data_IF_789503900473
#
_entry.id   IF_789503900473
#
_cell.length_a   1.000
_cell.length_b   1.000
_cell.length_c   1.000
_cell.angle_alpha   90.00
_cell.angle_beta   90.00
_cell.angle_gamma   90.00
#
_symmetry.space_group_name_H-M   'P 1'
#
loop_
_entity.id
_entity.type
_entity.pdbx_description
1 polymer ?
#
# COMPACT_ATOMS: atom_id res chain seq x y z
N UNK A 1 33.29 11.43 9.82
CA UNK A 1 31.83 11.07 10.35
C UNK A 1 32.03 9.52 10.69
N UNK A 2 31.37 9.01 12.11
CA UNK A 2 31.07 7.95 12.29
C UNK A 2 30.22 7.42 11.03
N UNK A 3 30.57 6.37 10.50
CA UNK A 3 29.21 5.19 10.10
C UNK A 3 28.76 4.26 11.08
N UNK A 4 27.45 4.82 11.83
CA UNK A 4 27.01 4.16 12.59
C UNK A 4 26.39 2.76 11.32
N UNK A 5 27.42 1.41 12.03
CA UNK A 5 26.90 0.54 11.64
C UNK A 5 25.11 -0.07 12.27
N UNK A 6 24.47 0.36 11.43
CA UNK A 6 22.60 0.20 11.93
C UNK A 6 22.82 -1.29 11.35
N UNK A 7 22.52 -2.19 12.52
CA UNK A 7 21.44 -3.62 12.31
C UNK A 7 20.30 -3.59 11.53
N UNK A 8 19.89 -4.87 11.12
CA UNK A 8 19.05 -5.18 9.82
C UNK A 8 17.82 -4.70 11.13
N UNK A 9 17.75 -5.52 12.44
CA UNK A 9 16.96 -4.98 13.59
C UNK A 9 16.52 -3.54 13.79
N UNK A 10 17.85 -2.82 13.67
CA UNK A 10 17.68 -1.42 13.94
C UNK A 10 17.25 -0.46 12.78
N UNK A 11 17.02 -1.26 11.68
CA UNK A 11 16.27 -0.44 10.05
C UNK A 11 14.85 -0.33 10.61
N UNK A 12 14.60 -1.49 10.36
CA UNK A 12 12.71 -1.80 10.61
C UNK A 12 12.27 -1.16 11.79
N UNK A 13 12.83 -1.31 12.69
CA UNK A 13 12.57 -0.68 13.95
C UNK A 13 12.14 0.70 13.71
N UNK A 14 13.55 1.71 13.19
CA UNK A 14 13.54 3.25 12.32
C UNK A 14 12.42 3.41 11.41
N UNK A 15 12.01 2.14 10.63
CA UNK A 15 11.15 2.80 9.17
C UNK A 15 9.69 2.64 9.88
N UNK A 16 9.37 1.63 11.20
CA UNK A 16 8.29 1.81 11.54
C UNK A 16 7.73 2.78 12.93
N UNK A 17 9.15 3.34 13.24
CA UNK A 17 8.68 4.54 13.87
C UNK A 17 8.29 6.05 12.97
N UNK A 18 9.01 6.09 11.95
CA UNK A 18 8.75 6.96 10.59
C UNK A 18 7.48 6.82 9.96
N UNK A 19 6.70 5.71 9.46
CA UNK A 19 5.42 5.59 8.95
C UNK A 19 4.41 5.52 9.87
N UNK A 20 4.81 5.65 11.09
CA UNK A 20 3.44 5.67 12.37
C UNK A 20 3.38 7.04 12.58
N UNK A 21 4.33 8.02 12.23
CA UNK A 21 4.26 9.42 12.25
C UNK A 21 3.89 10.03 10.96
N UNK A 22 3.50 9.40 9.61
CA UNK A 22 3.17 9.90 8.47
C UNK A 22 2.16 9.20 8.13
N UNK A 23 0.99 7.84 8.64
CA UNK A 23 0.14 7.37 8.91
C UNK A 23 -0.88 7.62 9.54
N UNK A 24 -1.33 8.73 10.10
CA UNK A 24 -2.38 8.95 11.18
C UNK A 24 -3.48 9.58 11.10
N UNK A 25 -3.90 9.65 8.97
CA UNK A 25 -5.10 10.23 8.91
C UNK A 25 -6.27 9.84 8.31
N UNK A 26 -5.95 7.77 8.31
CA UNK A 26 -7.57 7.58 7.91
C UNK A 26 -7.43 6.05 8.65
N UNK A 27 -8.41 5.83 9.06
CA UNK A 27 -8.54 4.36 9.95
C UNK A 27 -8.25 3.45 9.29
N UNK A 28 -8.86 3.37 7.83
CA UNK A 28 -8.58 2.50 6.83
C UNK A 28 -7.00 1.94 6.20
N UNK A 29 -6.34 3.06 6.49
CA UNK A 29 -4.99 3.29 5.58
C UNK A 29 -4.18 3.65 6.75
N UNK A 30 -4.32 3.29 8.30
CA UNK A 30 -3.50 4.21 9.14
C UNK A 30 -2.48 2.76 9.31
N UNK A 31 -1.39 3.33 10.68
CA UNK A 31 -0.49 2.30 10.75
C UNK A 31 -0.58 1.10 11.57
N UNK A 32 -1.63 0.94 12.00
CA UNK A 32 -2.45 -0.74 12.25
C UNK A 32 -2.34 -1.56 11.22
N UNK A 33 -3.35 -0.94 10.49
CA UNK A 33 -3.40 -1.71 8.55
C UNK A 33 -1.70 -2.18 8.13
N UNK A 34 -1.07 -1.18 7.80
CA UNK A 34 0.31 -1.23 7.57
C UNK A 34 0.99 -2.52 8.81
N UNK A 35 1.07 -2.39 9.69
CA UNK A 35 1.46 -3.81 10.57
C UNK A 35 0.91 -4.80 10.32
N UNK A 36 -0.37 -5.38 9.96
CA UNK A 36 -1.09 -6.33 9.72
C UNK A 36 -0.47 -6.53 9.01
N UNK A 37 -0.50 -5.78 7.50
CA UNK A 37 0.17 -6.25 6.47
C UNK A 37 1.51 -6.61 6.21
N UNK A 38 2.23 -6.25 7.01
CA UNK A 38 3.75 -6.73 7.51
C UNK A 38 3.98 -7.94 7.64
N UNK A 39 3.15 -8.34 8.82
CA UNK A 39 3.08 -9.36 9.76
C UNK A 39 2.83 -10.44 8.93
N UNK A 40 1.66 -10.39 7.75
CA UNK A 40 1.17 -10.84 6.99
C UNK A 40 2.26 -11.48 6.07
N UNK A 41 3.11 -10.21 5.87
CA UNK A 41 3.64 -10.59 4.36
C UNK A 41 5.30 -11.52 4.88
N UNK A 42 5.10 -11.25 6.38
CA UNK A 42 6.92 -12.65 6.67
C UNK A 42 6.04 -13.32 6.84
N UNK A 43 4.80 -13.47 7.42
CA UNK A 43 3.88 -15.23 7.32
C UNK A 43 4.16 -16.03 6.17
N UNK A 44 3.72 -15.39 5.07
CA UNK A 44 3.55 -15.70 3.77
C UNK A 44 5.38 -16.07 3.22
N UNK A 45 6.68 -15.00 3.49
CA UNK A 45 7.58 -15.60 2.79
C UNK A 45 8.39 -16.26 3.99
N UNK A 46 8.14 -16.92 5.06
CA UNK A 46 8.55 -17.83 5.91
C UNK A 46 9.04 -18.99 5.23
N UNK A 47 8.78 -19.38 4.36
CA UNK A 47 9.19 -20.38 3.23
C UNK A 47 9.59 -19.92 1.79
N UNK A 48 9.45 -19.10 1.85
CA UNK A 48 10.10 -18.29 -0.01
C UNK A 48 11.54 -18.27 -0.06
N UNK A 49 12.07 -18.75 -1.35
CA UNK A 49 13.84 -18.35 -1.31
C UNK A 49 13.14 -16.68 -1.21
N UNK A 50 13.32 -15.67 -0.45
CA UNK A 50 13.42 -14.28 -0.54
C UNK A 50 14.12 -13.36 -0.26
N UNK A 51 14.47 -11.87 -0.57
CA UNK A 51 15.30 -11.25 0.43
C UNK A 51 14.55 -10.41 1.40
N UNK A 52 14.42 -11.27 2.78
CA UNK A 52 13.22 -10.81 3.91
C UNK A 52 13.65 -9.21 3.65
N UNK A 53 14.22 -8.33 3.90
CA UNK A 53 14.75 -7.15 3.90
C UNK A 53 13.93 -6.49 3.05
N UNK A 54 13.79 -6.76 2.01
CA UNK A 54 12.81 -6.83 0.71
C UNK A 54 11.54 -5.96 1.07
N UNK A 55 11.15 -7.95 1.60
CA UNK A 55 9.77 -7.22 2.27
C UNK A 55 9.37 -6.62 3.15
N UNK A 56 10.40 -6.60 4.22
CA UNK A 56 10.15 -6.76 5.39
C UNK A 56 9.98 -4.65 5.24
N UNK A 57 10.98 -4.02 4.82
CA UNK A 57 11.01 -2.95 4.22
C UNK A 57 9.62 -2.53 3.03
N UNK A 58 9.28 -2.77 1.92
CA UNK A 58 8.37 -2.70 1.37
C UNK A 58 6.97 -2.87 1.61
N UNK A 59 6.62 -3.61 2.71
CA UNK A 59 5.36 -4.07 3.32
C UNK A 59 5.26 -2.58 4.28
N UNK A 60 6.21 -2.29 4.83
CA UNK A 60 6.12 -1.31 5.52
C UNK A 60 5.72 0.14 4.86
N UNK A 61 6.30 0.31 3.77
CA UNK A 61 6.66 1.11 2.78
C UNK A 61 5.49 1.75 2.13
N UNK A 62 4.81 0.60 1.29
CA UNK A 62 3.92 0.38 0.80
C UNK A 62 2.55 1.71 0.69
N UNK A 63 2.10 2.02 1.87
CA UNK A 63 0.83 2.81 2.01
C UNK A 63 1.76 4.00 2.12
N UNK A 64 2.77 4.41 2.81
CA UNK A 64 3.82 5.99 2.79
C UNK A 64 2.84 7.00 2.23
N UNK A 65 2.52 7.11 1.04
CA UNK A 65 2.49 7.84 -0.22
C UNK A 65 0.85 8.59 0.10
N UNK A 66 0.23 7.49 1.50
CA UNK A 66 -1.62 7.82 1.29
C UNK A 66 -1.58 9.11 1.50
N UNK A 67 -1.27 9.79 2.09
CA UNK A 67 -1.49 11.17 2.52
C UNK A 67 -1.89 12.49 1.49
N UNK A 68 -0.13 11.82 0.38
CA UNK A 68 -0.36 12.57 -0.80
C UNK A 68 -1.47 12.66 -1.51
N UNK A 69 -2.00 11.35 -1.82
CA UNK A 69 -2.93 11.08 -2.37
C UNK A 69 -4.23 11.67 -1.75
N UNK A 70 -4.15 11.51 -0.51
CA UNK A 70 -5.91 12.32 -0.17
C UNK A 70 -6.00 13.56 0.04
N UNK A 71 -4.39 14.67 0.07
CA UNK A 71 -4.02 15.76 -0.15
C UNK A 71 -4.66 16.24 -1.77
N UNK A 72 -4.49 15.47 -2.67
CA UNK A 72 -4.84 15.64 -4.01
C UNK A 72 -6.19 15.66 -4.22
N UNK A 73 -6.96 17.31 -4.31
CA UNK A 73 -8.04 17.15 -5.39
C UNK A 73 -8.31 17.07 -6.29
N UNK A 74 -6.97 16.68 -7.52
CA UNK A 74 -6.87 16.43 -8.68
C UNK A 74 -7.15 15.01 -9.13
N UNK A 75 -7.31 14.26 -7.87
CA UNK A 75 -7.65 12.53 -7.92
C UNK A 75 -6.24 11.77 -9.03
N UNK A 76 -5.26 12.89 -9.60
CA UNK A 76 -4.12 12.18 -10.29
C UNK A 76 -3.03 11.58 -9.20
N UNK A 77 -2.55 11.82 -8.32
CA UNK A 77 -1.78 11.63 -7.46
C UNK A 77 -2.24 9.92 -7.21
N UNK A 78 -0.84 8.90 -7.45
CA UNK A 78 -0.68 7.36 -7.08
C UNK A 78 -0.09 7.47 -5.78
N UNK A 79 -0.94 6.72 -4.75
CA UNK A 79 0.27 6.89 -3.13
C UNK A 79 1.04 5.66 -3.76
N UNK A 80 1.24 5.31 -4.22
CA UNK A 80 1.78 3.49 -4.71
C UNK A 80 3.29 4.83 -5.58
N UNK A 81 3.45 5.44 -6.48
CA UNK A 81 4.01 6.27 -6.98
C UNK A 81 4.96 7.02 -6.34
N UNK A 82 4.05 8.33 -5.29
CA UNK A 82 4.38 9.18 -4.28
C UNK A 82 5.28 7.92 -3.36
N UNK A 83 4.70 6.91 -2.45
CA UNK A 83 4.99 6.01 -1.97
C UNK A 83 6.62 5.28 -2.10
N UNK A 84 6.77 5.17 -3.37
CA UNK A 84 8.19 4.35 -3.58
C UNK A 84 9.15 5.91 -3.68
N UNK A 85 8.62 6.67 -4.44
CA UNK A 85 9.52 8.33 -4.01
C UNK A 85 10.33 8.68 -2.92
N UNK A 86 8.76 8.58 -1.79
CA UNK A 86 9.50 8.68 -0.32
C UNK A 86 10.76 7.87 0.15
N UNK A 87 10.23 6.31 -0.04
CA UNK A 87 10.57 5.22 0.79
C UNK A 87 12.33 5.56 0.06
N UNK A 88 12.79 6.30 -0.88
CA UNK A 88 14.01 6.20 -1.32
C UNK A 88 15.02 6.80 -0.67
N UNK A 89 14.85 8.69 0.01
CA UNK A 89 15.56 8.91 0.81
C UNK A 89 15.66 8.26 2.48
N UNK A 90 14.54 7.54 2.68
CA UNK A 90 14.59 7.09 4.14
C UNK A 90 15.42 5.41 3.79
N UNK A 91 15.63 5.07 2.99
CA UNK A 91 15.65 3.37 2.98
C UNK A 91 17.55 3.92 2.65
N UNK A 92 17.77 5.31 2.10
CA UNK A 92 19.39 5.65 1.71
C UNK A 92 20.32 5.87 3.04
N UNK A 93 19.45 6.78 3.48
CA UNK A 93 19.79 6.92 5.45
C UNK A 93 20.15 5.83 6.17
N UNK A 94 19.26 5.00 6.04
CA UNK A 94 19.35 3.57 6.71
C UNK A 94 20.20 2.47 6.10
N UNK A 95 20.92 3.16 5.03
CA UNK A 95 22.20 2.39 4.26
C UNK A 95 21.89 1.08 3.70
N UNK A 96 20.91 1.14 2.83
CA UNK A 96 20.02 -0.07 1.95
C UNK A 96 21.31 0.27 0.79
N UNK A 97 21.17 -0.61 -0.30
CA UNK A 97 22.31 -0.46 -1.25
C UNK A 97 21.38 -0.01 -2.54
N UNK A 98 21.73 0.72 -3.43
CA UNK A 98 20.83 1.26 -4.39
C UNK A 98 20.00 0.47 -5.06
N UNK A 99 20.49 -1.20 -5.32
CA UNK A 99 19.87 -1.77 -5.70
C UNK A 99 19.30 -2.78 -4.88
N UNK A 100 18.99 -2.74 -3.46
CA UNK A 100 17.59 -3.12 -2.80
C UNK A 100 16.56 -1.98 -2.59
N UNK A 101 16.88 -0.35 -2.98
CA UNK A 101 16.59 0.41 -2.52
C UNK A 101 15.22 0.44 -3.94
N UNK A 102 16.02 0.26 -5.12
CA UNK A 102 15.19 -0.10 -6.48
C UNK A 102 14.14 -1.00 -6.17
N UNK A 103 14.63 -2.56 -5.96
CA UNK A 103 13.61 -3.75 -5.62
C UNK A 103 12.65 -3.23 -4.24
N UNK A 104 12.88 -2.43 -3.52
CA UNK A 104 12.06 -1.89 -2.49
C UNK A 104 10.86 -0.98 -3.35
N UNK A 105 11.24 -0.16 -4.11
CA UNK A 105 10.54 0.76 -4.80
C UNK A 105 9.52 -0.38 -5.87
N UNK A 106 10.17 -1.11 -6.33
CA UNK A 106 9.70 -1.53 -7.38
C UNK A 106 8.88 -2.69 -6.95
N UNK A 107 8.42 -3.28 -5.70
CA UNK A 107 7.37 -3.77 -4.84
C UNK A 107 6.29 -3.14 -4.26
N UNK A 108 6.77 -1.58 -3.89
CA UNK A 108 5.97 -0.83 -3.48
C UNK A 108 4.79 -0.05 -4.82
N UNK A 109 5.68 0.05 -5.81
CA UNK A 109 5.10 0.78 -7.36
C UNK A 109 3.97 -0.41 -7.74
N UNK A 110 3.86 -1.31 -7.81
CA UNK A 110 3.30 -2.97 -7.87
C UNK A 110 1.96 -3.23 -7.03
N UNK A 111 2.40 -2.77 -5.86
CA UNK A 111 1.28 -3.19 -4.37
C UNK A 111 -0.18 -2.98 -5.05
N UNK A 112 -0.56 -1.53 -5.98
CA UNK A 112 -1.78 -1.60 -6.38
C UNK A 112 -2.69 -2.97 -7.51
N UNK A 113 -3.88 -2.92 -7.48
CA UNK A 113 -4.70 -3.82 -8.12
C UNK A 113 -5.03 -3.33 -9.61
N UNK A 114 -5.13 -2.26 -9.77
CA UNK A 114 -5.94 -1.08 -10.57
C UNK A 114 -4.76 -0.49 -11.30
N UNK A 115 -3.51 -1.00 -11.37
CA UNK A 115 -3.02 -0.13 -12.26
C UNK A 115 -2.15 -1.24 -13.11
N UNK A 116 -0.91 -0.78 -13.89
CA UNK A 116 -0.17 -1.73 -15.17
C UNK A 116 0.60 -2.40 -14.59
N UNK A 117 1.19 -1.78 -13.19
CA UNK A 117 2.66 -1.90 -12.36
C UNK A 117 2.00 -3.58 -11.70
N UNK A 118 2.29 -4.51 -12.44
CA UNK A 118 2.00 -5.83 -11.80
C UNK A 118 3.22 -6.54 -11.53
N UNK A 119 2.74 -7.23 -10.12
CA UNK A 119 3.87 -7.75 -9.43
C UNK A 119 4.76 -8.76 -9.88
N UNK A 120 6.20 -8.52 -10.37
CA UNK A 120 7.29 -9.45 -10.99
C UNK A 120 7.85 -10.79 -10.53
N UNK A 121 8.53 -10.14 -9.21
CA UNK A 121 9.29 -10.68 -8.41
C UNK A 121 8.79 -11.55 -7.67
N UNK A 122 9.26 -12.26 -6.94
CA UNK A 122 8.48 -13.05 -5.29
C UNK A 122 8.13 -11.96 -4.51
N UNK A 123 8.87 -11.25 -4.01
CA UNK A 123 8.58 -10.22 -2.93
C UNK A 123 7.64 -9.43 -2.99
N UNK A 124 7.89 -8.09 -4.37
CA UNK A 124 6.74 -7.91 -4.91
C UNK A 124 5.26 -8.54 -5.09
N UNK A 125 5.19 -9.88 -5.11
CA UNK A 125 4.34 -11.06 -4.93
C UNK A 125 3.60 -11.05 -3.89
N UNK A 126 4.77 -11.60 -2.59
CA UNK A 126 4.37 -11.55 -1.46
C UNK A 126 3.54 -10.32 -0.80
N UNK A 127 3.80 -9.09 -1.09
CA UNK A 127 3.42 -7.64 -0.62
C UNK A 127 2.32 -7.54 -1.28
N UNK A 128 1.74 -7.50 -2.29
CA UNK A 128 1.21 -7.43 -3.08
C UNK A 128 -0.45 -8.34 -2.28
N UNK A 129 0.10 -9.84 -2.26
CA UNK A 129 -1.07 -10.70 -1.83
C UNK A 129 -1.44 -10.59 -0.21
N UNK A 130 0.14 -10.17 0.43
CA UNK A 130 -0.60 -10.11 1.94
C UNK A 130 -1.49 -8.04 1.89
N UNK A 131 -1.55 -7.26 1.20
CA UNK A 131 -1.95 -6.62 1.37
C UNK A 131 -3.58 -6.64 0.45
N UNK A 132 -3.59 -7.84 -0.03
CA UNK A 132 -5.12 -8.29 -1.25
C UNK A 132 -5.80 -8.73 0.22
N UNK A 133 -5.23 -9.02 0.96
CA UNK A 133 -5.46 -10.40 1.71
C UNK A 133 -6.27 -9.32 3.43
N UNK A 134 -6.12 -8.46 3.32
CA UNK A 134 -6.55 -7.38 4.28
C UNK A 134 -7.82 -6.93 3.59
N UNK A 135 -8.01 -7.10 2.40
CA UNK A 135 -9.68 -6.42 1.50
C UNK A 135 -10.28 -7.45 1.85
N UNK A 136 -10.20 -8.99 2.36
CA UNK A 136 -11.24 -9.91 2.85
C UNK A 136 -11.32 -10.16 4.11
N UNK A 137 -12.26 -11.22 4.21
CA UNK A 137 -12.53 -11.77 5.34
C UNK A 137 -12.96 -10.51 6.73
N UNK A 138 -13.22 -11.08 7.59
CA UNK A 138 -13.73 -9.94 8.64
C UNK A 138 -13.23 -8.39 8.77
N UNK A 139 -11.91 -8.23 8.43
CA UNK A 139 -11.39 -6.84 8.74
C UNK A 139 -11.72 -6.76 7.62
N UNK A 140 -11.77 -7.48 6.26
CA UNK A 140 -12.05 -6.45 5.03
C UNK A 140 -13.59 -6.14 4.77
N UNK A 141 -14.67 -6.62 5.60
CA UNK A 141 -15.73 -6.14 5.58
C UNK A 141 -15.85 -4.84 6.30
N UNK A 142 -15.14 -5.31 7.52
CA UNK A 142 -14.76 -3.91 8.39
C UNK A 142 -14.91 -2.90 7.84
N UNK A 143 -13.39 -2.73 7.34
CA UNK A 143 -12.84 -1.58 6.01
C UNK A 143 -14.04 -1.46 5.21
N UNK A 144 -14.34 -2.60 4.40
CA UNK A 144 -15.74 -1.55 3.56
C UNK A 144 -16.51 -0.66 4.38
N UNK A 145 -17.10 -1.28 5.09
CA UNK A 145 -18.22 -0.25 5.98
C UNK A 145 -17.78 0.89 6.25
N UNK A 146 -16.24 1.24 7.10
CA UNK A 146 -15.88 2.06 7.21
C UNK A 146 -15.63 3.07 5.96
N UNK A 147 -14.91 2.21 4.60
CA UNK A 147 -15.10 3.59 3.68
C UNK A 147 -16.32 4.09 3.00
N UNK A 148 -17.28 3.29 2.86
CA UNK A 148 -18.66 2.91 2.71
C UNK A 148 -19.35 4.72 3.55
N UNK A 149 -19.23 4.46 5.06
CA UNK A 149 -19.50 5.58 5.52
C UNK A 149 -18.89 6.89 5.44
N UNK A 150 -17.30 6.54 5.74
CA UNK A 150 -16.68 7.68 5.00
C UNK A 150 -16.80 8.65 3.92
N UNK A 151 -17.05 7.71 3.12
CA UNK A 151 -17.59 8.30 1.61
C UNK A 151 -19.12 8.48 1.01
N UNK A 152 -19.93 8.52 2.38
CA UNK A 152 -21.35 8.54 2.42
C UNK A 152 -21.99 7.48 1.11
N UNK A 153 -21.62 6.68 0.86
CA UNK A 153 -21.85 5.66 -0.08
C UNK A 153 -23.05 4.98 0.14
N UNK A 154 -24.12 4.40 -0.96
CA UNK A 154 -24.82 3.48 -0.39
C UNK A 154 -23.95 1.80 0.01
N UNK A 155 -24.96 1.13 1.14
CA UNK A 155 -24.34 -0.64 1.07
C UNK A 155 -24.58 -1.07 -0.37
N UNK A 156 -25.75 -0.92 -0.49
CA UNK A 156 -26.34 -2.05 -1.86
C UNK A 156 -27.03 -0.50 -2.74
N UNK A 157 -27.17 -0.92 -3.60
CA UNK A 157 -28.13 0.05 -4.97
C UNK A 157 -28.45 -0.71 -6.00
N UNK A 158 -29.63 -1.43 -6.21
CA UNK A 158 -30.13 -1.80 -7.45
C UNK A 158 -30.17 -1.05 -8.36
N UNK A 159 -28.70 -1.61 -9.68
CA UNK A 159 -29.05 -0.58 -10.71
C UNK A 159 -28.11 -1.42 -12.14
N UNK A 160 -28.25 -1.44 -12.90
CA UNK A 160 -28.18 -1.49 -14.27
C UNK A 160 -26.66 -1.78 -14.23
N UNK A 161 -25.66 -2.34 -14.23
CA UNK A 161 -24.09 -2.44 -14.05
C UNK A 161 -23.78 -1.63 -15.36
N UNK A 162 -24.10 -2.22 -16.99
CA UNK A 162 -23.31 -1.76 -17.70
C UNK A 162 -23.67 -0.04 -17.53
N UNK A 163 -25.04 0.51 -17.37
CA UNK A 163 -24.88 1.60 -17.08
C UNK A 163 -24.13 2.30 -15.90
N UNK A 164 -24.07 1.71 -15.12
CA UNK A 164 -23.20 1.97 -13.55
C UNK A 164 -21.75 2.37 -14.24
N UNK A 165 -20.97 1.36 -14.87
CA UNK A 165 -20.05 1.36 -15.47
C UNK A 165 -19.56 2.45 -16.71
N UNK A 166 -20.61 2.94 -17.15
CA UNK A 166 -20.61 3.90 -18.31
C UNK A 166 -20.36 5.04 -17.48
N UNK A 167 -20.85 5.26 -16.89
CA UNK A 167 -20.98 6.61 -15.90
C UNK A 167 -20.21 6.97 -15.24
N UNK A 168 -19.98 6.12 -14.09
CA UNK A 168 -19.40 6.45 -12.55
C UNK A 168 -18.06 5.20 -12.86
N UNK A 169 -17.27 4.68 -13.81
CA UNK A 169 -15.97 4.14 -14.05
C UNK A 169 -15.70 4.35 -15.23
N UNK A 170 -16.54 5.38 -15.80
CA UNK A 170 -15.57 5.79 -17.49
C UNK A 170 -15.80 4.84 -18.16
N UNK A 171 -16.44 3.68 -17.72
CA UNK A 171 -16.85 2.42 -19.40
C UNK A 171 -16.04 1.41 -19.12
N UNK A 172 -15.47 1.19 -18.23
CA UNK A 172 -14.48 -0.22 -17.86
C UNK A 172 -14.55 -0.72 -16.38
N UNK A 173 -15.17 -1.30 -16.01
CA UNK A 173 -15.76 -2.15 -14.82
C UNK A 173 -14.31 -2.54 -13.61
N UNK A 174 -12.88 -2.28 -14.18
CA UNK A 174 -12.34 -2.43 -13.20
C UNK A 174 -11.48 -0.58 -13.01
N UNK A 175 -11.61 0.31 -13.43
CA UNK A 175 -11.69 1.34 -13.11
C UNK A 175 -11.95 1.91 -11.84
N UNK A 176 -11.54 3.20 -11.48
CA UNK A 176 -11.48 3.93 -9.97
C UNK A 176 -13.23 4.57 -10.32
N UNK A 177 -13.79 4.41 -9.31
CA UNK A 177 -15.37 5.14 -9.32
C UNK A 177 -15.22 6.83 -8.73
N UNK A 178 -15.94 7.21 -10.03
CA UNK A 178 -15.79 8.63 -9.83
C UNK A 178 -16.33 9.80 -8.85
N UNK A 179 -17.61 8.76 -8.65
CA UNK A 179 -18.51 9.54 -8.10
C UNK A 179 -19.29 8.26 -6.74
N UNK A 180 -18.70 8.07 -5.32
CA UNK A 180 -18.82 7.74 -4.58
C UNK A 180 -19.94 7.20 -4.09
N UNK A 181 -20.89 8.51 -4.18
CA UNK A 181 -22.28 8.43 -3.45
C UNK A 181 -23.35 8.02 -4.17
N UNK A 182 -22.65 7.55 -5.65
CA UNK A 182 -23.49 6.91 -6.54
C UNK A 182 -23.65 5.35 -6.44
#
# INVERSE_FOLDING_TARGET
MQQFNITPKNKITEIKKIVKKELTFCPAHNFDHVMRVYRLALHIAKNENVDMSVVEAASLLHDIGGKREMDDPSGNTDHAIEGAKMAEPILKKLGYSQNKIKHIQDCIISHRYRTRNKPKTLEAKIVFDADKLETVGAIGIARAFVWTGRNHANIYKKVNIDEYVKENLGGKINSRIKDKTK
#
